data_IF_110165647957
#
_entry.id   IF_110165647957
#
_cell.length_a   1.000
_cell.length_b   1.000
_cell.length_c   1.000
_cell.angle_alpha   90.00
_cell.angle_beta   90.00
_cell.angle_gamma   90.00
#
_symmetry.space_group_name_H-M   'P 1'
#
loop_
_entity.id
_entity.type
_entity.pdbx_description
1 polymer ?
#
# COMPACT_ATOMS: atom_id res chain seq x y z
N UNK A 1 -1.08 -17.92 -17.24
CA UNK A 1 -2.38 -18.60 -18.02
C UNK A 1 -2.89 -17.79 -18.91
N UNK A 2 -2.15 -16.56 -19.25
CA UNK A 2 -2.68 -15.63 -20.77
C UNK A 2 -2.15 -15.70 -21.33
N UNK A 3 -1.09 -16.81 -21.73
CA UNK A 3 -0.49 -17.15 -22.86
C UNK A 3 -0.85 -18.46 -23.68
N UNK A 4 -1.92 -18.95 -22.98
CA UNK A 4 -2.62 -19.84 -24.13
C UNK A 4 -3.78 -19.95 -24.78
N UNK A 5 -4.36 -18.46 -24.45
CA UNK A 5 -5.56 -18.52 -24.97
C UNK A 5 -5.81 -17.41 -26.17
N UNK A 6 -4.40 -16.70 -26.35
CA UNK A 6 -4.61 -15.85 -27.66
C UNK A 6 -3.22 -16.34 -28.32
N UNK A 7 -2.63 -17.13 -28.32
CA UNK A 7 -1.65 -17.75 -29.24
C UNK A 7 -0.14 -16.71 -29.57
N UNK A 8 0.49 -17.08 -30.68
CA UNK A 8 1.47 -16.40 -31.11
C UNK A 8 0.92 -14.70 -31.08
N UNK A 9 0.23 -14.04 -31.55
CA UNK A 9 -0.37 -12.91 -32.03
C UNK A 9 -0.55 -11.74 -30.92
N UNK A 10 0.00 -12.24 -29.29
CA UNK A 10 0.14 -11.07 -28.19
C UNK A 10 0.60 -9.67 -28.54
N UNK A 11 0.42 -8.75 -28.86
CA UNK A 11 0.73 -7.29 -28.81
C UNK A 11 1.99 -7.23 -27.91
N UNK A 12 3.21 -6.92 -28.03
CA UNK A 12 4.01 -6.34 -27.30
C UNK A 12 3.64 -5.14 -26.53
N UNK A 13 3.69 -5.14 -25.26
CA UNK A 13 3.71 -3.86 -24.51
C UNK A 13 3.05 -2.57 -25.07
N UNK A 14 4.00 -2.54 -25.48
CA UNK A 14 4.08 -0.72 -26.25
C UNK A 14 3.03 -0.28 -27.04
N UNK A 15 2.98 -1.70 -28.12
CA UNK A 15 1.98 -1.83 -29.06
C UNK A 15 0.32 -1.76 -28.27
N UNK A 16 0.61 -2.78 -26.94
CA UNK A 16 -0.94 -2.90 -26.24
C UNK A 16 -1.33 -1.34 -25.73
N UNK A 17 -0.40 -0.85 -25.29
CA UNK A 17 -0.06 0.62 -24.65
C UNK A 17 -0.93 1.99 -25.61
N UNK A 18 -0.53 1.47 -26.83
CA UNK A 18 -0.92 2.40 -27.56
C UNK A 18 -2.39 1.77 -28.86
N UNK A 19 -2.80 0.73 -28.37
CA UNK A 19 -4.27 0.58 -28.87
C UNK A 19 -4.96 0.71 -27.64
N UNK A 20 -4.98 0.99 -26.38
CA UNK A 20 -5.81 1.44 -25.02
C UNK A 20 -5.82 2.49 -25.35
N UNK A 21 -4.36 3.55 -25.99
CA UNK A 21 -4.61 4.74 -26.35
C UNK A 21 -5.45 5.40 -27.22
N UNK A 22 -5.49 4.48 -27.85
CA UNK A 22 -6.22 5.07 -29.47
C UNK A 22 -7.64 4.76 -29.15
N UNK A 23 -7.95 3.28 -28.27
CA UNK A 23 -9.70 2.96 -28.11
C UNK A 23 -10.15 3.85 -26.68
N UNK A 24 -9.40 4.91 -26.28
CA UNK A 24 -9.68 6.00 -25.13
C UNK A 24 -9.74 4.99 -23.65
N UNK A 25 -9.22 3.49 -24.03
CA UNK A 25 -9.08 3.17 -22.10
C UNK A 25 -8.19 3.11 -21.38
N UNK A 26 -7.03 4.16 -21.74
CA UNK A 26 -6.04 4.47 -20.80
C UNK A 26 -6.70 5.65 -20.05
N UNK A 27 -6.84 5.07 -18.68
CA UNK A 27 -7.27 5.32 -17.75
C UNK A 27 -6.50 7.00 -17.57
N UNK A 28 -7.65 8.36 -17.62
CA UNK A 28 -6.25 9.83 -17.16
C UNK A 28 -5.68 9.77 -15.58
N UNK A 29 -4.45 9.88 -15.18
CA UNK A 29 -4.43 9.89 -14.10
C UNK A 29 -4.37 11.31 -13.32
N UNK A 30 -5.32 12.02 -12.68
CA UNK A 30 -5.05 12.83 -11.96
C UNK A 30 -3.81 13.12 -11.19
N UNK A 31 -3.38 14.69 -11.05
CA UNK A 31 -1.96 15.24 -10.63
C UNK A 31 -1.69 14.38 -9.16
N UNK A 32 -0.45 13.95 -8.97
CA UNK A 32 -0.84 13.63 -7.10
C UNK A 32 -0.64 15.16 -6.25
N UNK A 33 -1.00 15.25 -5.44
CA UNK A 33 -0.92 16.06 -4.12
C UNK A 33 -0.24 15.70 -3.38
N UNK A 34 1.06 16.42 -3.10
CA UNK A 34 2.12 16.05 -1.82
C UNK A 34 0.78 15.80 -0.76
N UNK A 35 1.22 15.33 0.34
CA UNK A 35 0.09 14.69 1.68
C UNK A 35 1.26 14.93 2.87
N UNK A 36 2.21 15.02 2.42
CA UNK A 36 3.06 14.34 3.60
C UNK A 36 3.97 15.95 4.28
N UNK A 37 3.86 15.54 5.57
CA UNK A 37 4.60 16.84 5.84
C UNK A 37 5.86 16.86 6.76
N UNK A 38 7.47 16.96 6.31
CA UNK A 38 8.40 16.22 6.93
C UNK A 38 9.09 17.01 7.53
N UNK A 39 8.48 18.69 7.47
CA UNK A 39 9.49 19.25 7.85
C UNK A 39 9.17 19.69 9.48
N UNK A 40 9.32 18.69 10.29
CA UNK A 40 8.99 19.24 12.10
C UNK A 40 10.29 18.52 12.58
N UNK A 41 10.06 18.96 13.95
CA UNK A 41 11.30 18.65 14.79
C UNK A 41 11.28 16.96 15.84
N UNK A 42 10.57 16.18 15.32
CA UNK A 42 10.53 14.91 16.12
C UNK A 42 11.66 14.33 15.18
N UNK A 43 11.92 12.99 16.53
CA UNK A 43 13.40 12.17 15.27
C UNK A 43 12.77 11.36 14.14
N UNK A 44 14.02 11.38 13.11
CA UNK A 44 13.40 10.36 12.51
C UNK A 44 14.33 9.53 12.34
N UNK A 45 13.64 8.53 12.31
CA UNK A 45 14.75 7.15 11.82
C UNK A 45 15.08 6.65 10.62
N UNK A 46 16.51 5.88 10.57
CA UNK A 46 16.80 5.28 9.70
C UNK A 46 16.47 4.39 8.99
N UNK A 47 16.04 3.70 7.55
CA UNK A 47 15.77 3.07 6.66
C UNK A 47 16.17 1.71 6.86
N UNK A 48 15.89 0.65 7.66
CA UNK A 48 15.76 -0.73 8.18
C UNK A 48 15.56 -1.57 6.98
N UNK A 49 15.13 -1.11 5.60
CA UNK A 49 14.18 -2.08 5.07
C UNK A 49 14.76 -2.25 3.84
N UNK A 50 16.19 -1.21 3.87
CA UNK A 50 16.71 -1.90 2.40
C UNK A 50 17.37 -2.84 1.92
N UNK A 51 17.01 -3.87 1.43
CA UNK A 51 17.47 -4.80 0.83
C UNK A 51 16.88 -5.99 1.95
N UNK A 52 16.27 -5.41 2.80
CA UNK A 52 14.75 -6.88 3.40
C UNK A 52 14.12 -6.92 2.56
N UNK A 53 13.56 -8.39 2.67
CA UNK A 53 12.76 -9.01 1.97
C UNK A 53 11.59 -10.07 3.10
N UNK A 54 10.94 -9.29 3.45
CA UNK A 54 10.04 -10.54 4.58
C UNK A 54 10.14 -11.50 3.90
N UNK A 55 9.73 -13.08 4.77
CA UNK A 55 9.82 -14.13 4.65
C UNK A 55 8.12 -14.82 5.19
N UNK A 56 7.84 -13.65 6.10
CA UNK A 56 6.01 -14.42 6.03
C UNK A 56 5.71 -12.90 6.67
N UNK A 57 4.47 -13.35 7.20
CA UNK A 57 3.73 -11.87 7.99
C UNK A 57 4.03 -11.47 8.73
N UNK A 58 3.38 -10.25 9.33
CA UNK A 58 4.06 -9.72 10.42
C UNK A 58 5.67 -9.82 10.77
N UNK A 59 6.52 -9.18 9.76
CA UNK A 59 7.70 -9.02 10.05
C UNK A 59 8.41 -8.20 9.31
N UNK A 60 7.16 -7.26 8.34
CA UNK A 60 7.27 -5.91 7.92
C UNK A 60 6.15 -5.09 7.31
N UNK A 61 5.57 -4.18 7.90
CA UNK A 61 4.29 -3.57 8.17
C UNK A 61 5.07 -2.18 7.13
N UNK A 62 4.14 -2.01 6.34
CA UNK A 62 4.48 -0.32 5.55
C UNK A 62 3.20 0.36 5.48
N UNK A 63 3.53 1.49 5.95
CA UNK A 63 2.12 2.66 6.34
C UNK A 63 2.20 3.87 5.23
N UNK A 64 1.22 4.27 4.97
CA UNK A 64 0.94 5.46 4.27
C UNK A 64 -0.47 5.91 3.91
N UNK A 65 -0.39 7.25 3.86
CA UNK A 65 -1.75 8.02 4.07
C UNK A 65 -2.38 8.26 2.50
N UNK A 66 -3.19 8.29 2.03
CA UNK A 66 -3.91 9.16 0.53
C UNK A 66 -4.97 9.42 0.85
N UNK A 67 -5.63 10.92 0.02
CA UNK A 67 -6.62 11.53 0.35
C UNK A 67 -7.50 11.01 -0.52
N UNK A 68 -8.63 11.11 -0.31
CA UNK A 68 -10.29 10.53 -1.14
C UNK A 68 -11.04 12.28 -1.25
N UNK A 69 -10.90 12.04 -2.72
CA UNK A 69 -12.05 13.58 -3.15
C UNK A 69 -13.24 13.45 -2.58
N UNK A 70 -14.31 14.29 -2.11
CA UNK A 70 -15.86 13.76 -2.21
C UNK A 70 -16.17 14.68 -3.18
N UNK A 71 -17.37 14.76 -3.56
CA UNK A 71 -18.45 15.18 -4.67
C UNK A 71 -18.82 16.88 -4.00
N UNK A 72 -18.46 17.14 -2.87
CA UNK A 72 -18.80 18.40 -1.84
C UNK A 72 -16.82 19.49 -2.30
N UNK A 73 -15.94 18.39 -3.01
CA UNK A 73 -14.70 19.42 -3.08
C UNK A 73 -13.70 19.21 -2.29
N UNK A 74 -14.45 18.97 -1.01
CA UNK A 74 -13.58 18.50 0.34
C UNK A 74 -12.75 17.58 0.24
N UNK A 75 -12.02 16.60 0.99
CA UNK A 75 -10.85 15.60 0.77
C UNK A 75 -11.04 15.27 2.41
N UNK A 76 -11.50 13.84 2.39
CA UNK A 76 -11.11 12.74 3.12
C UNK A 76 -9.55 12.11 2.73
N UNK A 77 -8.89 11.79 4.21
CA UNK A 77 -7.75 10.63 4.19
C UNK A 77 -7.92 9.48 4.70
N UNK A 78 -7.49 8.45 3.85
CA UNK A 78 -7.23 7.39 4.18
C UNK A 78 -5.80 7.14 4.73
N UNK A 79 -5.80 6.46 6.07
CA UNK A 79 -4.80 6.00 6.36
C UNK A 79 -4.50 4.46 6.39
N UNK A 80 -3.58 3.75 5.64
CA UNK A 80 -3.31 2.42 5.65
C UNK A 80 -1.84 1.71 6.61
N UNK A 81 -2.34 0.48 6.86
CA UNK A 81 -0.95 -0.24 7.76
C UNK A 81 -1.31 -1.34 6.22
N UNK A 82 -0.24 -1.76 5.68
CA UNK A 82 -0.18 -2.80 5.08
C UNK A 82 0.95 -3.91 5.27
N UNK A 83 0.83 -5.20 5.41
CA UNK A 83 1.65 -6.30 5.28
C UNK A 83 2.57 -6.76 4.13
N UNK A 84 3.54 -6.21 4.60
CA UNK A 84 4.58 -6.55 3.11
C UNK A 84 4.87 -7.42 2.40
N UNK A 85 4.63 -8.77 3.44
CA UNK A 85 4.29 -10.04 2.65
C UNK A 85 3.33 -10.33 2.20
N UNK A 86 2.36 -10.14 3.05
CA UNK A 86 1.35 -10.71 1.81
C UNK A 86 0.72 -9.78 1.11
N UNK A 87 1.09 -8.32 0.79
CA UNK A 87 0.07 -7.14 0.17
C UNK A 87 -0.98 -6.83 1.43
N UNK A 88 -1.43 -7.48 2.24
CA UNK A 88 -3.00 -7.78 2.91
C UNK A 88 -2.58 -6.03 3.78
N UNK A 89 -4.27 -5.43 3.59
CA UNK A 89 -3.92 -4.40 3.75
C UNK A 89 -4.80 -4.80 6.04
N UNK A 90 -4.02 -4.45 6.70
CA UNK A 90 -4.08 -5.20 8.23
C UNK A 90 -5.03 -4.21 8.83
N UNK A 91 -4.73 -2.86 7.99
CA UNK A 91 -5.27 -1.36 9.17
C UNK A 91 -5.70 -0.55 8.10
N UNK A 92 -6.63 -0.04 8.55
CA UNK A 92 -7.07 1.34 7.99
C UNK A 92 -8.09 2.24 8.80
N UNK A 93 -7.78 3.54 8.59
CA UNK A 93 -8.99 4.48 9.01
C UNK A 93 -9.10 5.38 8.18
N UNK A 94 -10.66 5.57 7.70
CA UNK A 94 -11.17 6.98 7.18
C UNK A 94 -11.23 8.03 8.22
N UNK A 95 -10.52 9.56 7.75
CA UNK A 95 -10.84 10.32 8.65
C UNK A 95 -11.18 11.92 7.62
N UNK A 96 -11.47 13.11 8.62
CA UNK A 96 -11.78 14.58 7.62
C UNK A 96 -10.11 14.60 7.74
N UNK A 97 -9.29 15.01 8.87
CA UNK A 97 -8.19 15.31 8.72
C UNK A 97 -6.76 14.34 8.74
N UNK A 98 -5.70 15.14 9.05
CA UNK A 98 -4.71 14.18 9.09
C UNK A 98 -4.29 14.60 10.49
N UNK A 99 -4.83 14.42 11.61
CA UNK A 99 -4.37 14.16 12.77
C UNK A 99 -3.90 12.85 12.74
N UNK A 100 -2.88 12.85 13.96
CA UNK A 100 -1.85 11.53 14.08
C UNK A 100 -2.98 10.45 15.01
N UNK A 101 -4.25 10.98 15.59
CA UNK A 101 -4.93 10.16 16.14
C UNK A 101 -5.74 9.31 14.78
N UNK A 102 -5.94 9.24 13.84
CA UNK A 102 -6.33 8.31 13.04
C UNK A 102 -5.28 7.47 12.39
N UNK A 103 -4.43 7.95 12.48
CA UNK A 103 -3.06 6.84 11.88
C UNK A 103 -2.90 6.06 12.69
N UNK A 104 -2.83 6.12 14.21
CA UNK A 104 -3.07 5.26 15.24
C UNK A 104 -4.12 4.79 15.18
N UNK A 105 -5.28 4.87 15.20
CA UNK A 105 -6.44 4.19 15.30
C UNK A 105 -6.25 2.75 13.70
N UNK A 106 -5.61 3.06 12.25
CA UNK A 106 -5.59 2.43 11.75
C UNK A 106 -4.28 1.63 12.32
N UNK A 107 -3.04 1.74 12.83
CA UNK A 107 -2.31 0.88 13.32
C UNK A 107 -2.84 -0.26 14.71
N UNK A 108 -3.91 0.33 15.59
CA UNK A 108 -4.83 -0.33 16.72
C UNK A 108 -5.09 -1.37 16.22
N UNK A 109 -5.78 -1.14 14.57
CA UNK A 109 -6.71 -2.21 14.04
C UNK A 109 -5.93 -3.32 13.43
N UNK A 110 -4.39 -2.74 12.84
CA UNK A 110 -3.42 -3.57 12.54
C UNK A 110 -2.85 -4.95 13.53
N UNK A 111 -2.90 -4.33 14.86
CA UNK A 111 -2.31 -5.00 16.12
C UNK A 111 -3.31 -5.65 16.86
N UNK A 112 -4.55 -5.17 16.24
CA UNK A 112 -5.73 -6.53 16.88
C UNK A 112 -5.71 -7.67 16.07
N UNK A 113 -5.83 -7.38 14.36
CA UNK A 113 -5.57 -8.37 13.41
C UNK A 113 -4.48 -9.21 13.48
N UNK A 114 -3.44 -9.29 14.03
CA UNK A 114 -2.32 -9.90 14.33
C UNK A 114 -2.02 -10.26 15.99
N UNK A 115 -3.04 -10.24 16.84
CA UNK A 115 -3.16 -10.59 18.11
C UNK A 115 -3.08 -12.15 18.15
N UNK A 116 -2.24 -12.79 19.23
CA UNK A 116 -1.67 -13.69 19.18
C UNK A 116 -0.18 -14.27 18.33
N UNK A 117 0.05 -12.94 17.63
CA UNK A 117 1.15 -13.49 16.74
C UNK A 117 2.53 -12.59 17.46
N UNK A 118 3.74 -12.97 17.68
CA UNK A 118 5.08 -12.09 17.97
C UNK A 118 5.30 -10.82 17.41
N UNK A 119 5.19 -9.96 17.76
CA UNK A 119 5.54 -8.90 16.96
C UNK A 119 6.85 -8.17 17.51
N UNK A 120 7.72 -8.84 18.01
CA UNK A 120 8.95 -8.47 18.55
C UNK A 120 9.75 -8.12 17.42
N UNK A 121 9.67 -8.98 16.27
CA UNK A 121 10.08 -8.96 15.26
C UNK A 121 10.06 -8.29 13.98
N UNK A 122 8.71 -7.71 14.21
CA UNK A 122 8.09 -6.64 13.36
C UNK A 122 8.74 -5.33 13.05
N UNK A 123 9.22 -4.92 11.94
CA UNK A 123 9.91 -3.87 11.27
C UNK A 123 8.52 -3.20 10.50
N UNK A 124 7.99 -1.85 11.26
CA UNK A 124 7.29 -0.73 11.11
C UNK A 124 7.99 0.29 10.01
N UNK A 125 7.69 0.00 9.02
CA UNK A 125 8.23 1.55 7.99
C UNK A 125 6.82 2.01 7.25
N UNK A 126 7.73 3.66 7.41
CA UNK A 126 6.63 4.84 6.87
C UNK A 126 7.65 5.33 6.30
N UNK A 127 6.94 6.80 5.74
CA UNK A 127 7.46 7.98 5.20
C UNK A 127 8.15 8.66 6.72
N UNK A 128 8.63 10.29 6.71
CA UNK A 128 8.84 10.83 7.51
C UNK A 128 7.39 11.97 7.83
N UNK A 129 6.69 11.32 7.55
CA UNK A 129 5.46 12.56 8.16
C UNK A 129 5.26 12.95 9.31
N UNK A 130 4.66 13.74 9.93
CA UNK A 130 4.71 14.21 11.37
C UNK A 130 3.79 12.68 11.87
N UNK A 131 2.50 12.48 11.37
CA UNK A 131 2.03 11.56 12.08
C UNK A 131 2.44 10.58 12.39
N UNK A 132 3.37 9.95 11.71
CA UNK A 132 4.21 8.79 12.45
C UNK A 132 5.18 8.63 13.07
N UNK A 133 6.00 9.75 13.28
CA UNK A 133 7.27 10.54 13.88
C UNK A 133 6.46 11.33 15.48
N UNK A 134 5.47 11.35 15.78
CA UNK A 134 4.55 11.77 16.86
C UNK A 134 4.97 10.80 18.42
N UNK A 135 5.02 11.35 19.47
CA UNK A 135 5.14 10.65 20.49
C UNK A 135 4.29 9.13 20.60
N UNK A 136 2.73 9.50 20.80
CA UNK A 136 1.88 8.88 20.80
C UNK A 136 1.65 7.62 19.73
N UNK A 137 2.44 7.52 18.14
CA UNK A 137 2.08 6.64 17.25
C UNK A 137 3.63 5.84 17.33
N UNK A 138 4.93 5.84 18.41
CA UNK A 138 5.76 5.86 18.39
C UNK A 138 5.90 4.70 19.81
N UNK A 139 4.90 5.10 20.60
CA UNK A 139 4.75 4.52 21.89
C UNK A 139 3.93 3.11 21.69
N UNK A 140 2.89 3.53 20.87
CA UNK A 140 2.02 2.22 19.73
C UNK A 140 2.98 1.14 19.65
N UNK A 141 4.16 1.60 18.73
CA UNK A 141 5.28 0.72 18.14
C UNK A 141 5.82 0.09 19.32
N UNK A 142 6.72 1.00 20.41
CA UNK A 142 7.56 0.77 21.17
C UNK A 142 6.44 -0.57 21.98
N UNK A 143 5.25 -0.79 22.26
CA UNK A 143 4.48 -0.81 23.45
C UNK A 143 4.45 -2.61 23.24
N UNK A 144 4.30 -2.98 21.34
CA UNK A 144 4.38 -3.95 20.79
C UNK A 144 6.11 -4.55 20.23
N UNK A 145 7.21 -3.95 20.78
CA UNK A 145 8.49 -4.16 20.26
C UNK A 145 8.59 -4.25 18.86
N UNK A 146 7.69 -3.57 18.59
CA UNK A 146 8.49 -3.63 17.23
C UNK A 146 10.05 -2.42 16.61
N UNK A 147 10.25 -2.70 15.56
CA UNK A 147 11.29 -1.79 15.21
C UNK A 147 10.56 -0.36 14.35
N UNK A 148 11.27 0.44 14.16
CA UNK A 148 10.49 1.40 13.86
C UNK A 148 11.81 1.85 12.51
N UNK A 149 11.59 2.32 11.28
CA UNK A 149 12.04 2.56 9.83
C UNK A 149 11.35 3.83 9.49
N UNK A 150 12.28 4.53 8.30
CA UNK A 150 11.58 5.15 7.68
C UNK A 150 12.30 5.36 6.55
N UNK A 151 11.54 6.29 5.55
CA UNK A 151 12.33 6.28 3.95
C UNK A 151 13.46 7.75 4.53
N UNK A 152 14.32 7.61 3.71
CA UNK A 152 15.32 8.28 3.56
C UNK A 152 15.23 9.35 2.07
N UNK A 153 15.87 10.17 1.87
CA UNK A 153 16.05 11.04 0.79
C UNK A 153 15.06 11.24 -0.04
N UNK A 154 14.16 11.39 0.14
CA UNK A 154 12.68 11.38 -0.78
C UNK A 154 12.51 10.41 -1.80
N UNK A 155 13.05 9.52 -1.70
CA UNK A 155 13.04 8.55 -2.38
C UNK A 155 11.77 7.52 -3.12
N UNK A 156 11.15 7.54 -3.78
CA UNK A 156 9.42 7.10 -3.78
C UNK A 156 9.86 5.49 -3.78
N UNK A 157 10.79 4.77 -4.02
CA UNK A 157 11.24 3.37 -4.23
C UNK A 157 11.13 2.77 -2.59
N UNK A 158 11.73 3.88 -2.11
CA UNK A 158 11.52 3.53 -0.76
C UNK A 158 9.95 2.85 0.42
N UNK A 159 9.19 3.46 -0.13
CA UNK A 159 7.76 2.66 0.53
C UNK A 159 7.05 2.53 -0.74
N UNK A 160 7.81 1.52 -1.66
CA UNK A 160 7.27 1.33 -2.79
C UNK A 160 5.58 0.22 -2.59
N UNK A 161 5.69 -0.44 -1.65
CA UNK A 161 4.27 -1.58 -1.68
C UNK A 161 3.63 -0.50 -1.01
N UNK A 162 3.65 0.11 -0.07
CA UNK A 162 2.25 1.08 0.38
C UNK A 162 1.77 1.92 -0.99
N UNK A 163 2.84 2.81 -1.95
CA UNK A 163 2.66 3.57 -2.58
C UNK A 163 1.85 2.74 -3.95
N UNK A 164 2.22 1.07 -3.95
CA UNK A 164 1.26 0.02 -4.77
C UNK A 164 0.10 0.08 -4.42
N UNK A 165 -0.43 -0.41 -3.47
CA UNK A 165 -1.07 -0.44 -2.35
C UNK A 165 -2.26 1.15 -2.94
N UNK A 166 -1.92 2.09 -2.46
CA UNK A 166 -2.81 3.61 -2.70
C UNK A 166 -2.94 3.36 -4.21
N UNK A 167 -2.01 3.03 -4.98
CA UNK A 167 -1.99 3.24 -6.72
C UNK A 167 -3.46 2.35 -7.16
N UNK A 168 -3.40 1.33 -6.44
CA UNK A 168 -4.36 0.17 -6.27
C UNK A 168 -5.77 0.84 -6.05
N UNK A 169 -6.06 1.41 -4.56
CA UNK A 169 -7.24 1.61 -4.41
C UNK A 169 -7.93 3.08 -5.25
N UNK A 170 -7.12 4.03 -5.60
CA UNK A 170 -6.75 5.23 -6.49
C UNK A 170 -7.84 4.94 -8.25
N UNK A 171 -6.90 3.64 -8.82
CA UNK A 171 -7.30 3.37 -10.27
C UNK A 171 -8.41 2.25 -10.21
N UNK A 172 -8.10 1.12 -9.16
CA UNK A 172 -9.58 0.08 -9.52
C UNK A 172 -10.72 0.67 -8.77
N UNK A 173 -10.72 1.65 -7.89
CA UNK A 173 -12.10 1.81 -7.30
C UNK A 173 -12.32 3.59 -7.24
N UNK A 174 -11.37 4.37 -6.94
CA UNK A 174 -11.60 5.83 -6.61
C UNK A 174 -12.24 6.38 -8.31
N UNK A 175 -10.97 6.15 -9.30
CA UNK A 175 -11.08 6.59 -10.66
C UNK A 175 -12.25 6.06 -11.50
N UNK A 176 -12.66 4.87 -11.29
CA UNK A 176 -13.47 4.16 -11.55
C UNK A 176 -15.21 4.64 -11.42
N UNK A 177 -15.42 5.16 -10.77
CA UNK A 177 -16.47 5.49 -10.65
C UNK A 177 -17.03 7.23 -10.13
N UNK A 178 -17.55 7.72 -10.07
CA UNK A 178 -18.16 8.97 -9.68
C UNK A 178 -17.67 9.13 -7.80
N UNK A 179 -17.24 10.60 -7.74
CA UNK A 179 -17.14 10.79 -6.58
C UNK A 179 -18.24 10.36 -5.39
N UNK A 180 -17.65 10.03 -4.08
CA UNK A 180 -18.18 9.64 -3.26
C UNK A 180 -19.45 11.01 -3.00
N UNK A 181 -20.25 11.20 -2.79
CA UNK A 181 -21.30 12.48 -2.40
C UNK A 181 -21.11 12.65 -0.60
N UNK A 182 -20.93 11.86 0.55
CA UNK A 182 -20.17 12.32 1.68
C UNK A 182 -18.88 11.43 2.33
N UNK A 183 -18.45 11.34 3.77
CA UNK A 183 -17.68 10.77 4.27
C UNK A 183 -18.45 9.23 4.39
N UNK A 184 -19.63 9.06 4.80
CA UNK A 184 -20.09 7.61 5.05
C UNK A 184 -20.17 7.20 3.84
N UNK A 185 -20.67 7.40 2.69
CA UNK A 185 -20.44 6.88 1.48
C UNK A 185 -19.19 6.19 1.23
N UNK A 186 -18.19 7.08 1.15
CA UNK A 186 -16.82 7.00 1.17
C UNK A 186 -16.06 5.94 2.04
N UNK A 187 -16.58 6.11 3.43
CA UNK A 187 -16.07 4.52 4.43
C UNK A 187 -16.58 3.38 4.08
N UNK A 188 -18.06 3.51 3.70
CA UNK A 188 -18.57 2.09 3.29
C UNK A 188 -18.13 1.70 2.07
N UNK A 189 -17.53 2.06 1.04
CA UNK A 189 -17.19 1.96 -0.06
C UNK A 189 -15.93 1.36 0.14
N UNK A 190 -15.06 2.05 1.05
CA UNK A 190 -13.61 1.84 1.06
C UNK A 190 -13.64 0.21 1.58
N UNK A 191 -14.29 0.47 3.19
CA UNK A 191 -14.61 -0.57 3.66
C UNK A 191 -14.73 -2.17 2.49
N UNK A 192 -15.55 -1.67 1.96
CA UNK A 192 -15.95 -2.97 0.64
C UNK A 192 -15.16 -3.13 0.03
N UNK A 193 -14.20 -2.31 -0.38
CA UNK A 193 -12.97 -2.68 -1.50
C UNK A 193 -11.58 -3.23 -0.75
N UNK A 194 -11.60 -2.46 0.38
CA UNK A 194 -10.49 -3.33 1.80
C UNK A 194 -10.94 -5.01 1.09
N UNK A 195 -11.92 -5.15 1.99
CA UNK A 195 -12.32 -6.50 1.64
C UNK A 195 -12.43 -7.50 0.60
N UNK A 196 -12.67 -6.71 -0.45
CA UNK A 196 -12.37 -7.17 -1.87
C UNK A 196 -10.80 -8.01 -2.28
N UNK A 197 -10.46 -6.23 -1.74
CA UNK A 197 -8.83 -6.43 -2.00
C UNK A 197 -8.48 -7.01 -1.46
N UNK A 198 -8.73 -7.90 -0.51
CA UNK A 198 -7.85 -8.82 0.83
C UNK A 198 -8.38 -10.41 0.45
N UNK A 199 -9.42 -10.58 -0.18
CA UNK A 199 -10.28 -11.76 -0.03
C UNK A 199 -10.80 -11.89 -1.09
N UNK A 200 -10.70 -11.74 -2.23
CA UNK A 200 -11.21 -12.14 -3.50
C UNK A 200 -10.13 -11.56 -5.03
N UNK A 201 -9.36 -10.68 -4.51
CA UNK A 201 -8.93 -9.76 -5.89
C UNK A 201 -7.10 -10.54 -5.95
N UNK A 202 -6.45 -11.01 -7.15
CA UNK A 202 -6.18 -11.71 -7.36
C UNK A 202 -4.28 -10.75 -7.07
N UNK A 203 -3.01 -11.33 -6.89
CA UNK A 203 -2.08 -10.09 -6.81
C UNK A 203 -0.75 -10.76 -7.39
N UNK A 204 -0.66 -9.82 -8.78
CA UNK A 204 0.44 -10.57 -9.63
C UNK A 204 1.62 -10.83 -8.10
N UNK A 205 1.96 -9.76 -7.56
CA UNK A 205 3.22 -9.71 -7.21
C UNK A 205 3.68 -11.20 -6.14
N UNK A 206 2.32 -12.07 -6.10
CA UNK A 206 2.53 -13.02 -4.78
C UNK A 206 1.83 -13.98 -5.74
N UNK A 207 2.12 -14.43 -6.88
CA UNK A 207 2.01 -15.50 -7.25
C UNK A 207 0.34 -15.77 -7.75
N UNK A 208 -0.67 -14.41 -7.62
CA UNK A 208 -1.80 -14.19 -8.21
C UNK A 208 -2.64 -14.99 -7.26
N UNK A 209 -2.11 -15.35 -5.96
CA UNK A 209 -2.97 -15.83 -4.72
C UNK A 209 -3.43 -14.19 -4.63
N UNK A 210 -4.65 -14.41 -3.43
CA UNK A 210 -5.02 -13.12 -2.97
C UNK A 210 -4.49 -12.76 -1.33
N UNK A 211 -4.26 -11.61 -0.75
CA UNK A 211 -3.73 -11.13 0.27
C UNK A 211 -3.75 -12.17 1.37
N UNK A 212 -5.21 -11.93 1.97
CA UNK A 212 -5.82 -12.80 2.79
C UNK A 212 -4.98 -14.78 3.02
N UNK A 213 -5.01 -15.41 1.48
CA UNK A 213 -4.74 -16.21 1.45
C UNK A 213 -2.98 -16.55 1.89
N UNK A 214 -2.43 -15.54 1.12
CA UNK A 214 -0.63 -15.34 1.41
C UNK A 214 -0.73 -14.92 2.79
N UNK A 215 -1.38 -13.99 3.69
CA UNK A 215 -0.70 -13.83 4.50
C UNK A 215 -1.13 -15.24 5.64
N UNK A 216 -1.58 -16.00 5.94
CA UNK A 216 -1.65 -17.70 6.50
C UNK A 216 -0.18 -18.50 6.12
N UNK A 217 0.54 -17.98 4.96
CA UNK A 217 1.68 -18.78 4.64
C UNK A 217 3.05 -18.13 5.36
N UNK A 218 4.13 -18.73 5.01
CA UNK A 218 5.78 -17.89 5.04
C UNK A 218 6.11 -19.31 4.30
N UNK A 219 7.25 -18.73 4.09
CA UNK A 219 8.26 -18.97 3.47
C UNK A 219 8.85 -18.03 1.98
N UNK A 220 9.68 -18.22 1.21
CA UNK A 220 10.29 -17.37 0.00
C UNK A 220 8.81 -17.64 -0.74
N UNK A 221 8.40 -16.12 -1.18
CA UNK A 221 7.76 -16.48 -2.49
C UNK A 221 8.64 -16.58 -3.91
N UNK A 222 7.22 -17.24 -4.88
CA UNK A 222 7.62 -17.33 -6.01
C UNK A 222 7.80 -16.29 -6.75
N UNK A 223 8.97 -15.62 -7.54
CA UNK A 223 8.51 -13.98 -8.64
C UNK A 223 8.32 -14.98 -9.58
N UNK A 224 6.77 -14.66 -10.03
CA UNK A 224 6.52 -15.17 -11.17
C UNK A 224 6.93 -14.23 -12.24
N UNK A 225 7.97 -13.43 -12.11
CA UNK A 225 8.30 -12.50 -13.10
C UNK A 225 9.63 -11.96 -12.40
N UNK A 226 10.57 -12.56 -13.82
CA UNK A 226 12.25 -12.03 -13.65
C UNK A 226 12.26 -11.09 -14.54
N UNK A 227 12.62 -9.80 -13.52
CA UNK A 227 12.96 -8.63 -13.88
C UNK A 227 13.98 -8.44 -15.71
N UNK A 228 14.26 -7.76 -16.16
CA UNK A 228 14.78 -7.93 -17.70
C UNK A 228 15.95 -7.45 -17.39
N UNK A 229 17.13 -8.38 -17.25
CA UNK A 229 18.35 -8.06 -16.93
C UNK A 229 18.81 -7.89 -18.41
N UNK A 230 19.68 -6.33 -18.34
CA UNK A 230 20.43 -5.68 -19.52
C UNK A 230 21.86 -7.01 -19.34
N UNK A 231 21.43 -7.84 -20.28
CA UNK A 231 22.84 -8.20 -20.77
C UNK A 231 23.76 -7.04 -21.30
N UNK A 232 24.64 -6.64 -20.36
CA UNK A 232 25.77 -5.86 -20.37
C UNK A 232 26.41 -6.59 -21.56
N UNK A 233 25.98 -6.90 -22.83
CA UNK A 233 27.19 -7.13 -24.19
C UNK A 233 28.63 -6.82 -23.97
N UNK A 234 29.45 -7.49 -24.18
CA UNK A 234 30.79 -7.30 -24.17
C UNK A 234 31.42 -6.47 -24.95
#
# INVERSE_FOLDING_TARGET
MSGAVFGEQMLGRDAFYALLAREGLKLKRPKPRHTTNSNHRFHKWKNLVKGYVPYGPNLLWVSDITYIQLASGNCCYLHLVTDAYSRKVIGWCLSHTLEAKYTIEALRMAIKQAEGADLSRLIHHSDRGVQYCCNAYVEELHNIGASISMTEDYKPTDNGIAERINGIIKTEKLYRQPLYGSFEEASIGIDEFIRFYNDRRPHMSIGFQTPSEVHRQCGPQQRQWQGYQQTSSP
#
